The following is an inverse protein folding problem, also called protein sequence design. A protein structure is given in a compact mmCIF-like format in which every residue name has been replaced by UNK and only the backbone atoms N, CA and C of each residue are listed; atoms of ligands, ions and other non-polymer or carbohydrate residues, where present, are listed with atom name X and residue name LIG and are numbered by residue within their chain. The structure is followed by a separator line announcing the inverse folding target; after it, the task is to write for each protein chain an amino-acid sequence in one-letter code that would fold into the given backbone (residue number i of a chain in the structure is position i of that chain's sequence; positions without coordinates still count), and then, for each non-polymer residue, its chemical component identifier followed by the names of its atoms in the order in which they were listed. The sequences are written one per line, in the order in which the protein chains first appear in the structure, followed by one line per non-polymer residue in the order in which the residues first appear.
data_IF_330570014212
#
_entry.id   IF_330570014212
#
_cell.length_a   1.000
_cell.length_b   1.000
_cell.length_c   1.000
_cell.angle_alpha   90.00
_cell.angle_beta   90.00
_cell.angle_gamma   90.00
#
_symmetry.space_group_name_H-M   'P 1'
#
loop_
_entity.id
_entity.type
_entity.pdbx_description
1 polymer ?
#
# COMPACT_ATOMS: atom_id res chain seq x y z
N UNK A 1 1.38 -3.07 -17.02
CA UNK A 1 2.08 -2.38 -15.69
C UNK A 1 1.14 -2.14 -14.85
N UNK A 2 0.70 -2.27 -13.80
CA UNK A 2 -0.15 -1.78 -12.58
C UNK A 2 0.51 -0.20 -12.37
N UNK A 3 -0.37 0.98 -12.44
CA UNK A 3 0.24 2.12 -11.76
C UNK A 3 -0.70 2.03 -10.24
N UNK A 4 0.47 2.44 -8.90
CA UNK A 4 -0.71 2.80 -8.02
C UNK A 4 -0.50 4.07 -8.29
N UNK A 5 -1.63 4.66 -7.94
CA UNK A 5 -2.41 6.12 -8.13
C UNK A 5 -2.13 7.06 -6.43
N UNK A 6 -2.70 6.48 -5.40
CA UNK A 6 -1.71 6.76 -3.98
C UNK A 6 -2.29 5.80 -2.88
N UNK A 7 -1.69 5.69 -1.81
CA UNK A 7 -1.78 5.27 -0.65
C UNK A 7 -2.82 6.43 0.11
N UNK A 8 -4.04 5.23 0.49
CA UNK A 8 -5.14 5.62 1.02
C UNK A 8 -4.85 5.77 2.49
N UNK A 9 -4.19 4.82 3.06
CA UNK A 9 -3.46 4.99 4.17
C UNK A 9 -2.82 3.97 4.48
N UNK A 10 -2.46 3.18 5.55
CA UNK A 10 -1.50 2.76 6.41
C UNK A 10 -2.24 1.83 7.75
N UNK A 11 -2.59 0.53 8.06
CA UNK A 11 -2.94 0.25 9.47
C UNK A 11 -1.38 -1.04 9.94
N UNK A 12 -1.30 -1.28 10.98
CA UNK A 12 -0.41 -1.87 11.73
C UNK A 12 -1.25 -3.04 11.88
N UNK A 13 -0.72 -4.41 11.98
CA UNK A 13 -1.32 -5.57 11.86
C UNK A 13 -0.13 -6.07 12.68
N UNK A 14 -0.39 -6.39 14.21
CA UNK A 14 0.29 -7.22 14.99
C UNK A 14 0.19 -7.62 15.72
N UNK A 15 -0.45 -8.85 15.58
CA UNK A 15 -0.64 -10.07 16.56
C UNK A 15 0.81 -10.77 17.39
N UNK A 16 1.33 -10.60 18.40
CA UNK A 16 1.76 -10.98 19.37
C UNK A 16 3.40 -11.44 19.00
N UNK A 17 4.16 -11.35 18.06
CA UNK A 17 5.40 -11.55 17.76
C UNK A 17 6.07 -10.39 16.59
N UNK A 18 5.33 -9.46 15.69
CA UNK A 18 5.66 -8.72 14.67
C UNK A 18 4.82 -7.64 14.67
N UNK A 19 5.20 -6.55 14.40
CA UNK A 19 4.74 -5.56 13.79
C UNK A 19 4.75 -4.99 12.14
N UNK A 20 3.52 -5.68 11.97
CA UNK A 20 3.74 -5.63 10.22
C UNK A 20 3.07 -4.63 9.67
N UNK A 21 3.67 -3.28 8.84
CA UNK A 21 2.81 -2.28 8.48
C UNK A 21 2.33 -2.76 6.85
N UNK A 22 1.08 -2.49 6.68
CA UNK A 22 0.41 -3.07 5.74
C UNK A 22 -0.11 -1.39 5.02
N UNK A 23 -0.45 -1.37 3.88
CA UNK A 23 -0.65 0.30 3.16
C UNK A 23 -1.45 0.22 2.06
N UNK A 24 -2.45 0.86 1.94
CA UNK A 24 -3.79 1.07 1.20
C UNK A 24 -3.58 1.21 0.36
N UNK A 25 -3.06 0.68 -1.00
CA UNK A 25 -2.98 1.10 -2.39
C UNK A 25 -3.65 1.50 -2.80
N UNK A 26 -4.11 2.26 -3.71
CA UNK A 26 -5.41 2.47 -4.67
C UNK A 26 -4.41 2.72 -6.00
N UNK A 27 -5.36 1.48 -7.02
CA UNK A 27 -4.62 1.73 -8.49
C UNK A 27 -5.24 2.56 -9.29
N UNK A 28 -4.51 3.45 -10.17
CA UNK A 28 -5.18 4.22 -11.29
C UNK A 28 -6.04 3.44 -11.97
N UNK A 29 -7.00 3.95 -12.23
CA UNK A 29 -7.93 4.01 -13.19
C UNK A 29 -8.79 3.10 -12.87
N UNK A 30 -8.30 2.44 -11.29
CA UNK A 30 -9.20 1.36 -11.10
C UNK A 30 -10.27 2.31 -9.85
N UNK A 31 -11.52 1.38 -9.24
CA UNK A 31 -11.90 1.72 -8.48
C UNK A 31 -11.70 1.34 -6.78
N UNK A 32 -12.47 1.82 -5.69
CA UNK A 32 -11.91 1.73 -4.14
C UNK A 32 -12.09 0.01 -4.08
N UNK A 33 -12.88 -0.50 -4.96
CA UNK A 33 -12.92 -1.93 -4.97
C UNK A 33 -11.86 -2.80 -5.09
N UNK A 34 -11.02 -1.87 -6.27
CA UNK A 34 -9.49 -2.64 -6.61
C UNK A 34 -8.17 -2.20 -5.28
N UNK A 35 -8.60 -1.79 -4.54
CA UNK A 35 -8.12 -0.79 -3.15
C UNK A 35 -7.33 -1.85 -2.32
N UNK A 36 -5.84 -2.58 -2.53
CA UNK A 36 -5.01 -3.81 -2.17
C UNK A 36 -4.39 -3.31 -1.16
N UNK A 37 -4.15 -4.16 0.13
CA UNK A 37 -3.65 -3.67 1.15
C UNK A 37 -1.70 -4.51 0.85
N UNK A 38 -0.79 -3.57 0.59
CA UNK A 38 0.19 -4.02 0.28
C UNK A 38 1.15 -3.75 1.37
N UNK A 39 2.13 -4.99 1.78
CA UNK A 39 3.03 -4.42 3.11
C UNK A 39 4.48 -4.06 2.40
N UNK A 40 5.34 -2.94 3.34
CA UNK A 40 6.27 -2.01 3.68
C UNK A 40 7.21 -2.94 1.89
N UNK A 41 7.43 -4.28 2.44
CA UNK A 41 8.34 -4.72 1.07
C UNK A 41 7.75 -4.41 -0.51
N UNK A 42 6.22 -4.74 -0.37
CA UNK A 42 5.62 -4.44 -1.95
C UNK A 42 5.94 -3.26 -2.11
N UNK A 43 5.54 -1.80 -1.53
CA UNK A 43 5.24 -0.62 -1.36
C UNK A 43 7.01 -0.36 -2.10
N UNK A 44 8.27 -1.04 -1.35
CA UNK A 44 9.25 -0.47 -1.40
C UNK A 44 9.37 -0.56 -3.42
N UNK A 45 8.99 -2.11 -4.21
CA UNK A 45 8.81 -1.96 -5.15
C UNK A 45 8.36 -1.03 -5.97
N UNK A 46 7.51 0.38 -5.51
CA UNK A 46 7.00 1.31 -5.82
C UNK A 46 7.48 2.55 -5.40
N UNK A 47 8.44 2.81 -5.64
CA UNK A 47 9.32 3.84 -5.05
C UNK A 47 8.86 5.25 -5.36
N UNK A 48 7.58 5.51 -6.43
CA UNK A 48 6.96 6.09 -7.50
C UNK A 48 6.12 7.16 -5.69
N UNK A 49 5.15 5.91 -5.13
CA UNK A 49 4.52 6.48 -3.79
C UNK A 49 4.98 6.82 -3.05
N UNK A 50 5.88 6.15 -2.38
CA UNK A 50 6.41 6.65 -1.05
C UNK A 50 7.09 8.28 -0.57
N UNK A 51 7.29 8.76 -2.26
CA UNK A 51 7.99 10.30 -2.67
C UNK A 51 6.62 11.22 -2.25
N UNK A 52 5.12 10.72 -2.18
CA UNK A 52 4.15 11.63 -2.19
C UNK A 52 3.40 12.08 -0.93
N UNK A 53 3.60 10.65 -0.30
CA UNK A 53 3.12 10.43 1.12
C UNK A 53 3.57 11.52 1.78
#
# INVERSE_FOLDING_TARGET
EYEVETILGHRLTGAKGGKRRLYLARWKGYGPEDDTWISEADLRNAPTLLRSY
#
